data_IF_542006653606
#
_entry.id   IF_542006653606
#
_cell.length_a   1.000
_cell.length_b   1.000
_cell.length_c   1.000
_cell.angle_alpha   90.00
_cell.angle_beta   90.00
_cell.angle_gamma   90.00
#
_symmetry.space_group_name_H-M   'P 1'
#
loop_
_entity.id
_entity.type
_entity.pdbx_description
1 polymer ?
#
# COMPACT_ATOMS: atom_id res chain seq x y z
N UNK A 1 -2.51 -17.22 35.31
CA UNK A 1 -4.03 -17.61 35.31
C UNK A 1 -4.63 -16.34 34.97
N UNK A 2 -5.32 -16.04 33.58
CA UNK A 2 -6.09 -15.39 33.07
C UNK A 2 -7.56 -15.03 33.38
N UNK A 3 -8.15 -14.15 33.68
CA UNK A 3 -9.50 -14.21 33.98
C UNK A 3 -10.34 -13.15 33.19
N UNK A 4 -10.83 -13.58 32.48
CA UNK A 4 -11.51 -12.48 31.39
C UNK A 4 -13.06 -11.87 32.25
N UNK A 5 -13.35 -11.16 32.73
CA UNK A 5 -14.61 -10.37 33.64
C UNK A 5 -15.10 -9.93 32.72
N UNK A 6 -16.72 -10.07 32.98
CA UNK A 6 -18.01 -9.26 32.67
C UNK A 6 -17.73 -8.10 33.00
N UNK A 7 -17.83 -7.44 31.57
CA UNK A 7 -18.32 -6.24 31.41
C UNK A 7 -18.55 -4.95 32.97
N UNK A 8 -17.60 -4.15 32.83
CA UNK A 8 -17.84 -2.99 33.79
C UNK A 8 -17.69 -1.43 33.15
N UNK A 9 -19.69 -1.30 33.11
CA UNK A 9 -19.80 0.15 32.45
C UNK A 9 -19.04 1.04 33.20
N UNK A 10 -18.02 1.89 32.24
CA UNK A 10 -17.78 2.73 32.74
C UNK A 10 -18.82 4.33 32.42
N UNK A 11 -18.92 5.27 33.57
CA UNK A 11 -19.53 5.96 33.08
C UNK A 11 -19.13 7.13 31.98
N UNK A 12 -19.99 7.21 30.60
CA UNK A 12 -19.58 7.54 29.73
C UNK A 12 -18.79 6.42 28.22
N UNK A 13 -18.46 5.79 28.68
CA UNK A 13 -18.07 4.62 27.83
C UNK A 13 -18.83 3.41 27.28
N UNK A 14 -18.76 3.44 25.62
CA UNK A 14 -19.08 1.62 25.62
C UNK A 14 -18.75 0.82 25.90
N UNK A 15 -19.39 -0.21 26.59
CA UNK A 15 -19.11 -1.36 27.26
C UNK A 15 -17.70 -2.03 26.62
N UNK A 16 -16.67 -1.90 27.72
CA UNK A 16 -15.49 -2.73 26.85
C UNK A 16 -14.97 -3.56 28.56
N UNK A 17 -14.73 -4.98 27.76
CA UNK A 17 -14.07 -5.91 28.32
C UNK A 17 -12.68 -5.59 29.22
N UNK A 18 -12.06 -6.62 30.15
CA UNK A 18 -11.87 -6.62 30.88
C UNK A 18 -10.71 -7.96 31.41
N UNK A 19 -9.14 -7.95 31.03
CA UNK A 19 -8.45 -8.92 31.69
C UNK A 19 -7.72 -8.91 33.02
N UNK A 20 -8.33 -9.56 33.69
CA UNK A 20 -7.71 -9.69 35.33
C UNK A 20 -6.39 -10.86 35.39
N UNK A 21 -5.08 -10.20 35.65
CA UNK A 21 -4.27 -11.26 35.69
C UNK A 21 -3.87 -11.03 37.47
N UNK A 22 -3.55 -12.73 38.06
CA UNK A 22 -3.84 -12.79 38.94
C UNK A 22 -2.44 -13.48 39.12
N UNK A 23 -1.52 -13.72 39.75
CA UNK A 23 -0.24 -14.46 40.86
C UNK A 23 -0.85 -15.34 41.91
N UNK A 24 -0.53 -16.67 41.83
CA UNK A 24 -0.70 -17.45 42.47
C UNK A 24 0.66 -17.87 43.47
N UNK A 25 0.92 -17.41 44.69
CA UNK A 25 1.54 -17.64 46.11
C UNK A 25 1.45 -18.32 47.34
N UNK A 26 2.08 -19.26 47.64
CA UNK A 26 1.13 -20.36 48.86
C UNK A 26 -0.11 -20.56 48.68
N UNK A 27 -0.57 -20.61 47.38
CA UNK A 27 -1.98 -21.01 47.24
C UNK A 27 -2.98 -19.75 47.56
N UNK A 28 -2.54 -18.64 47.58
CA UNK A 28 -3.45 -17.40 47.33
C UNK A 28 -3.46 -16.34 46.41
N UNK A 29 -4.15 -16.14 46.12
CA UNK A 29 -4.48 -15.63 44.62
C UNK A 29 -4.13 -14.17 44.90
N UNK A 30 -3.12 -13.11 44.19
CA UNK A 30 -2.85 -11.74 44.29
C UNK A 30 -3.45 -11.32 42.75
N UNK A 31 -3.79 -10.42 42.56
CA UNK A 31 -4.17 -9.25 41.43
C UNK A 31 -2.81 -8.77 41.52
N UNK A 32 -2.68 -8.91 39.74
CA UNK A 32 -1.69 -7.92 39.68
C UNK A 32 -2.16 -6.58 39.31
N UNK A 33 -1.52 -5.47 38.84
CA UNK A 33 -1.59 -4.42 38.36
C UNK A 33 -1.94 -4.03 37.06
N UNK A 34 -2.92 -3.36 36.45
CA UNK A 34 -3.32 -3.35 34.90
C UNK A 34 -3.63 -2.26 34.12
N UNK A 35 -2.60 -1.91 33.45
CA UNK A 35 -2.80 -0.55 32.60
C UNK A 35 -3.58 -1.25 31.07
N UNK A 36 -3.99 -0.31 30.84
CA UNK A 36 -4.71 -0.48 28.94
C UNK A 36 -4.20 0.53 28.22
N UNK A 37 -3.71 0.19 27.14
CA UNK A 37 -3.54 1.11 26.05
C UNK A 37 -4.90 1.95 25.65
N UNK A 38 -4.93 2.75 24.89
CA UNK A 38 -5.61 3.48 24.23
C UNK A 38 -6.99 2.43 23.17
N UNK A 39 -8.03 2.09 23.83
CA UNK A 39 -8.90 1.67 23.05
C UNK A 39 -8.77 -0.10 22.80
N UNK A 40 -7.48 -0.34 24.05
CA UNK A 40 -7.05 -1.77 23.92
C UNK A 40 -8.26 -2.81 24.53
N UNK A 41 -9.08 -2.24 24.86
CA UNK A 41 -10.74 -2.39 26.28
C UNK A 41 -11.60 -2.77 25.06
N UNK A 42 -11.68 -2.21 24.01
CA UNK A 42 -12.88 -2.19 22.83
C UNK A 42 -12.72 -4.13 22.28
N UNK A 43 -11.61 -4.50 22.26
CA UNK A 43 -11.38 -5.49 21.68
C UNK A 43 -11.75 -6.84 22.28
N UNK A 44 -11.63 -6.24 23.68
CA UNK A 44 -12.31 -7.61 24.44
C UNK A 44 -13.98 -7.50 24.38
N UNK A 45 -14.45 -6.66 23.76
CA UNK A 45 -15.82 -6.67 23.33
C UNK A 45 -16.68 -7.61 22.48
N UNK A 46 -18.23 -8.25 22.63
CA UNK A 46 -18.17 -9.21 22.01
C UNK A 46 -18.88 -8.83 20.09
N UNK A 47 -18.52 -7.31 19.68
CA UNK A 47 -18.90 -7.42 18.38
C UNK A 47 -18.05 -5.73 17.80
N UNK A 48 -18.25 -5.78 16.88
CA UNK A 48 -17.44 -4.68 15.96
C UNK A 48 -17.88 -3.30 15.86
N UNK A 49 -19.61 -3.14 16.66
CA UNK A 49 -20.18 -1.71 17.22
C UNK A 49 -20.22 -1.59 18.13
N UNK A 50 -20.87 -0.08 18.43
CA UNK A 50 -20.64 0.36 19.75
C UNK A 50 -21.31 0.38 20.58
N UNK A 51 -22.10 -0.89 20.04
CA UNK A 51 -23.78 -1.64 21.10
C UNK A 51 -23.23 -2.19 21.78
N UNK A 52 -23.93 -1.92 23.07
CA UNK A 52 -24.07 -2.80 24.45
C UNK A 52 -23.50 -3.99 24.32
N UNK A 53 -22.12 -4.65 24.96
CA UNK A 53 -21.24 -5.45 25.21
C UNK A 53 -22.59 -6.64 25.92
N UNK A 54 -23.19 -7.48 25.30
CA UNK A 54 -23.71 -8.69 25.64
C UNK A 54 -22.72 -9.41 26.55
N UNK A 55 -22.71 -10.13 27.21
CA UNK A 55 -21.80 -11.25 28.59
C UNK A 55 -20.85 -11.68 27.47
N UNK A 56 -19.43 -11.67 27.80
CA UNK A 56 -18.52 -12.36 27.15
C UNK A 56 -17.77 -13.49 28.08
N UNK A 57 -18.10 -14.60 27.50
CA UNK A 57 -17.45 -15.68 28.02
C UNK A 57 -16.24 -16.08 28.19
N UNK A 58 -15.25 -16.74 28.92
CA UNK A 58 -13.92 -16.97 28.43
C UNK A 58 -13.62 -18.13 27.69
N UNK A 59 -14.58 -18.80 26.72
CA UNK A 59 -14.47 -19.08 26.11
C UNK A 59 -14.06 -18.84 24.70
N UNK A 60 -15.33 -17.26 24.65
CA UNK A 60 -14.84 -16.80 23.17
C UNK A 60 -13.28 -15.87 23.54
N UNK A 61 -12.25 -16.13 24.24
CA UNK A 61 -10.85 -16.10 23.58
C UNK A 61 -10.23 -17.17 23.79
N UNK A 62 -9.10 -16.92 23.15
CA UNK A 62 -7.77 -17.51 22.44
C UNK A 62 -6.35 -17.33 23.56
N UNK A 63 -5.96 -17.66 23.92
CA UNK A 63 -4.30 -17.25 24.44
C UNK A 63 -3.06 -17.93 24.09
N UNK A 64 -2.54 -17.79 23.58
CA UNK A 64 -0.98 -17.72 23.56
C UNK A 64 -0.07 -17.16 23.65
N UNK A 65 0.49 -17.73 24.90
CA UNK A 65 2.04 -17.07 25.24
C UNK A 65 3.67 -17.54 24.73
N UNK A 66 3.90 -16.10 24.49
CA UNK A 66 5.44 -16.43 23.74
C UNK A 66 6.08 -15.45 24.38
N UNK A 67 7.61 -16.33 25.03
CA UNK A 67 8.39 -15.62 26.12
C UNK A 67 7.52 -14.72 27.21
N UNK A 68 7.36 -13.17 27.15
CA UNK A 68 6.80 -12.65 28.49
C UNK A 68 5.77 -11.92 27.53
N UNK A 69 5.48 -12.22 26.78
CA UNK A 69 4.11 -11.54 25.77
C UNK A 69 2.92 -13.28 25.65
N UNK A 70 1.58 -12.42 25.88
CA UNK A 70 0.35 -13.32 25.28
C UNK A 70 -0.23 -12.52 24.59
N UNK A 71 -0.87 -13.35 23.41
CA UNK A 71 -1.79 -12.76 22.86
C UNK A 71 -2.95 -13.04 22.80
N UNK A 72 -3.74 -12.72 22.57
CA UNK A 72 -4.69 -12.71 23.26
C UNK A 72 -5.76 -12.56 22.02
N UNK A 73 -6.33 -13.39 21.63
CA UNK A 73 -7.56 -13.58 20.55
C UNK A 73 -9.01 -13.55 20.46
N UNK A 74 -9.99 -12.48 20.35
CA UNK A 74 -11.14 -12.44 20.51
C UNK A 74 -11.81 -13.08 19.37
N UNK A 75 -12.55 -15.04 19.58
CA UNK A 75 -13.27 -15.76 18.45
C UNK A 75 -14.27 -14.70 18.01
N UNK A 76 -14.99 -13.91 18.59
CA UNK A 76 -16.30 -12.99 18.33
C UNK A 76 -15.76 -11.46 17.11
N UNK A 77 -14.56 -11.47 17.31
CA UNK A 77 -13.72 -9.69 16.29
C UNK A 77 -13.52 -10.70 15.02
N UNK A 78 -14.74 -10.01 14.30
CA UNK A 78 -14.55 -9.81 12.80
C UNK A 78 -13.09 -8.73 12.02
N UNK A 79 -12.07 -9.50 11.43
CA UNK A 79 -11.56 -8.62 10.94
C UNK A 79 -11.66 -7.63 9.73
N UNK A 80 -10.68 -6.07 9.93
CA UNK A 80 -11.30 -5.41 9.13
C UNK A 80 -9.89 -5.12 8.93
N UNK A 81 -10.45 -4.44 6.93
CA UNK A 81 -9.40 -3.83 5.90
C UNK A 81 -9.07 -2.28 6.72
N UNK A 82 -8.05 -1.45 6.58
CA UNK A 82 -7.68 0.23 6.57
C UNK A 82 -8.86 0.32 5.36
N UNK A 83 -9.03 1.67 5.66
CA UNK A 83 -9.62 2.51 4.43
C UNK A 83 -8.38 3.08 3.58
N UNK A 84 -8.54 3.11 2.12
CA UNK A 84 -7.84 4.37 1.08
C UNK A 84 -8.11 5.43 2.02
N UNK A 85 -6.74 6.16 2.03
CA UNK A 85 -6.99 7.42 2.51
C UNK A 85 -7.53 8.51 1.39
N UNK A 86 -7.55 8.44 0.00
CA UNK A 86 -7.77 8.92 -1.01
C UNK A 86 -7.99 7.74 -2.39
N UNK A 87 -9.77 7.45 -2.74
CA UNK A 87 -9.33 6.79 -3.86
C UNK A 87 -8.58 7.09 -4.87
N UNK A 88 -8.04 6.03 -5.44
CA UNK A 88 -7.26 6.13 -6.78
C UNK A 88 -7.60 6.60 -7.75
N UNK A 89 -7.43 7.25 -8.59
CA UNK A 89 -8.32 7.88 -9.89
C UNK A 89 -7.04 7.62 -11.08
N UNK A 90 -7.11 6.87 -12.02
CA UNK A 90 -6.03 7.13 -13.02
C UNK A 90 -5.97 7.92 -13.85
N UNK A 91 -5.08 8.31 -14.41
CA UNK A 91 -4.22 9.29 -15.62
C UNK A 91 -4.97 10.73 -14.87
N UNK A 92 -4.67 11.20 -13.34
CA UNK A 92 -4.12 12.29 -13.03
C UNK A 92 -3.26 13.04 -13.40
N UNK A 93 -1.89 12.18 -13.47
CA UNK A 93 -0.64 12.22 -13.72
C UNK A 93 0.23 11.80 -14.74
N UNK A 94 0.87 12.52 -15.14
CA UNK A 94 1.60 12.73 -16.37
C UNK A 94 3.13 13.09 -16.65
N UNK A 95 4.22 12.48 -16.64
CA UNK A 95 5.62 12.59 -17.31
C UNK A 95 5.78 13.05 -18.04
N UNK A 96 6.07 14.06 -18.92
CA UNK A 96 6.78 14.32 -20.00
C UNK A 96 8.38 14.58 -19.93
N UNK A 97 9.10 13.67 -20.95
CA UNK A 97 10.52 13.77 -21.09
C UNK A 97 11.33 14.26 -22.17
N UNK A 98 11.86 14.94 -22.54
CA UNK A 98 12.69 15.61 -23.35
C UNK A 98 14.15 14.71 -23.65
N UNK A 99 14.64 14.08 -24.40
CA UNK A 99 15.44 13.07 -24.43
C UNK A 99 16.61 13.64 -25.94
N UNK A 100 15.81 14.21 -26.49
CA UNK A 100 17.08 15.41 -27.28
C UNK A 100 16.39 16.65 -28.26
N UNK A 101 17.65 17.70 -28.55
CA UNK A 101 17.55 18.67 -28.47
C UNK A 101 17.39 18.94 -29.94
N UNK A 102 16.79 19.74 -31.26
CA UNK A 102 16.79 19.71 -32.27
C UNK A 102 16.62 20.93 -33.09
N UNK A 103 17.36 21.28 -33.81
CA UNK A 103 17.06 22.80 -34.39
C UNK A 103 16.36 22.72 -35.60
N UNK A 104 15.61 23.52 -36.23
CA UNK A 104 14.03 23.93 -36.50
C UNK A 104 13.20 23.06 -36.30
N UNK A 105 12.94 22.59 -35.14
CA UNK A 105 11.82 21.23 -34.83
C UNK A 105 10.99 21.58 -34.20
N UNK A 106 9.73 20.98 -33.99
CA UNK A 106 8.92 21.65 -33.28
C UNK A 106 8.34 20.63 -32.02
N UNK A 107 8.23 20.62 -30.99
CA UNK A 107 8.00 19.99 -29.41
C UNK A 107 6.33 20.13 -29.77
N UNK A 108 5.54 19.24 -29.22
CA UNK A 108 4.26 19.40 -28.91
C UNK A 108 4.01 18.56 -27.80
N UNK A 109 3.02 19.08 -26.75
CA UNK A 109 2.51 18.64 -25.89
C UNK A 109 0.81 18.76 -26.00
N UNK A 110 -0.33 17.63 -26.29
CA UNK A 110 -0.98 17.94 -26.13
C UNK A 110 -1.91 16.98 -25.12
N UNK A 111 -2.79 17.96 -24.60
CA UNK A 111 -4.05 17.21 -23.24
C UNK A 111 -5.46 17.46 -23.60
N UNK A 112 -5.80 15.93 -23.77
CA UNK A 112 -7.82 15.49 -23.81
C UNK A 112 -8.14 15.43 -22.56
N UNK A 113 -8.82 15.66 -21.78
CA UNK A 113 -9.56 15.69 -20.44
C UNK A 113 -10.79 15.01 -20.56
N UNK A 114 -10.65 13.31 -19.73
CA UNK A 114 -11.91 12.39 -20.27
C UNK A 114 -13.30 13.00 -19.78
N UNK A 115 -13.06 14.40 -19.29
CA UNK A 115 -14.66 14.93 -18.78
C UNK A 115 -15.08 15.46 -19.73
N UNK A 116 -14.16 15.98 -21.00
CA UNK A 116 -14.63 16.76 -22.38
C UNK A 116 -13.52 15.77 -23.23
N UNK A 117 -13.54 15.08 -24.01
CA UNK A 117 -13.06 14.17 -25.28
C UNK A 117 -12.88 15.46 -26.56
N UNK A 118 -14.08 16.49 -26.52
CA UNK A 118 -14.01 16.80 -27.74
C UNK A 118 -12.90 18.28 -28.28
N UNK A 119 -12.51 18.66 -26.66
CA UNK A 119 -11.54 19.90 -26.38
C UNK A 119 -10.36 19.06 -26.30
N UNK A 120 -8.95 19.45 -27.39
CA UNK A 120 -7.75 19.34 -27.09
C UNK A 120 -7.08 20.60 -26.86
N UNK A 121 -6.36 20.46 -25.58
CA UNK A 121 -5.25 21.76 -25.68
C UNK A 121 -4.04 21.31 -25.43
N UNK A 122 -3.52 22.19 -26.76
CA UNK A 122 -1.80 22.27 -27.16
C UNK A 122 -1.16 23.24 -26.98
N UNK A 123 0.24 22.82 -26.13
CA UNK A 123 1.05 23.72 -26.45
C UNK A 123 2.17 23.25 -27.02
N UNK A 124 2.56 24.33 -28.16
CA UNK A 124 3.75 24.04 -29.03
C UNK A 124 4.90 24.84 -29.00
N UNK A 125 6.19 24.27 -29.10
CA UNK A 125 7.75 25.33 -28.94
C UNK A 125 8.06 24.58 -30.29
N UNK A 126 8.39 26.01 -30.93
CA UNK A 126 9.64 25.56 -32.46
C UNK A 126 10.75 26.38 -32.05
N UNK A 127 12.05 25.20 -32.33
CA UNK A 127 13.07 25.78 -32.30
C UNK A 127 13.67 26.97 -33.45
N UNK A 128 14.52 27.77 -33.25
CA UNK A 128 14.67 27.94 -34.48
C UNK A 128 16.10 27.37 -35.26
N UNK A 129 15.97 28.23 -36.22
CA UNK A 129 17.00 27.36 -37.70
C UNK A 129 18.13 27.54 -36.37
N UNK A 130 19.09 26.66 -37.52
CA UNK A 130 20.54 26.35 -37.03
C UNK A 130 21.12 27.55 -37.76
N UNK A 131 22.00 28.64 -37.13
CA UNK A 131 22.56 29.84 -38.33
C UNK A 131 24.19 30.02 -37.66
N UNK A 132 24.82 29.77 -38.14
CA UNK A 132 26.02 29.84 -38.38
C UNK A 132 26.85 31.09 -37.95
N UNK A 133 25.94 31.98 -37.96
CA UNK A 133 26.53 33.46 -37.62
C UNK A 133 26.51 34.11 -36.11
N UNK A 134 25.59 33.24 -35.32
CA UNK A 134 25.25 33.56 -34.17
C UNK A 134 26.45 32.51 -33.14
N UNK A 135 26.86 33.03 -32.09
CA UNK A 135 27.66 32.36 -31.03
C UNK A 135 27.73 31.28 -30.63
N UNK A 136 28.60 30.39 -30.27
CA UNK A 136 28.07 28.57 -29.51
C UNK A 136 27.80 29.03 -28.40
N UNK A 137 27.60 30.06 -27.29
CA UNK A 137 27.22 30.17 -26.58
C UNK A 137 25.45 30.34 -26.81
N UNK A 138 25.17 31.29 -27.26
CA UNK A 138 23.38 31.46 -27.63
C UNK A 138 22.88 30.47 -28.47
N UNK A 139 23.48 29.98 -29.01
CA UNK A 139 23.14 28.41 -29.99
C UNK A 139 23.00 27.74 -28.63
N UNK A 140 23.84 27.67 -27.49
CA UNK A 140 23.24 26.49 -26.65
C UNK A 140 22.24 26.72 -25.15
N UNK A 141 22.00 28.16 -25.38
CA UNK A 141 20.80 28.54 -24.44
C UNK A 141 19.54 28.56 -25.49
N UNK A 142 19.80 28.52 -26.57
CA UNK A 142 18.41 28.33 -27.29
C UNK A 142 18.05 26.70 -27.58
N UNK A 143 18.74 25.97 -27.64
CA UNK A 143 18.90 24.45 -27.13
C UNK A 143 18.78 24.12 -25.87
N UNK A 144 18.38 24.41 -25.02
CA UNK A 144 18.18 23.94 -23.47
C UNK A 144 17.25 23.34 -23.87
N UNK A 145 16.91 21.99 -23.20
CA UNK A 145 15.99 20.91 -22.68
C UNK A 145 15.07 21.65 -21.86
N UNK A 146 15.51 22.37 -20.54
CA UNK A 146 14.84 23.38 -19.92
C UNK A 146 14.42 24.34 -20.79
N UNK A 147 14.91 25.59 -21.18
CA UNK A 147 13.80 26.42 -22.02
C UNK A 147 12.70 25.94 -22.77
N UNK A 148 13.29 24.91 -23.60
CA UNK A 148 11.88 23.99 -24.08
C UNK A 148 10.98 24.08 -23.59
N UNK A 149 11.30 23.12 -21.97
CA UNK A 149 9.87 22.79 -21.24
C UNK A 149 9.62 23.62 -20.81
N UNK A 150 10.11 25.02 -20.65
CA UNK A 150 9.42 26.39 -19.73
C UNK A 150 8.60 26.98 -21.44
N UNK A 151 8.82 27.07 -22.08
CA UNK A 151 7.84 27.36 -23.29
C UNK A 151 6.31 26.14 -23.33
N UNK A 152 6.62 25.29 -23.26
CA UNK A 152 5.83 24.10 -23.43
C UNK A 152 4.82 24.26 -22.24
N UNK A 153 5.65 24.41 -21.43
CA UNK A 153 4.50 24.78 -19.70
C UNK A 153 4.04 26.21 -19.62
N UNK A 154 4.98 27.40 -20.01
CA UNK A 154 4.20 28.77 -19.54
C UNK A 154 3.39 29.34 -21.23
N UNK A 155 3.39 28.77 -22.04
CA UNK A 155 3.42 29.23 -23.27
C UNK A 155 4.36 30.74 -23.41
N UNK A 156 4.30 30.83 -24.68
CA UNK A 156 4.93 32.29 -25.20
C UNK A 156 4.08 33.47 -24.68
N UNK A 157 4.46 34.24 -23.24
CA UNK A 157 4.01 35.43 -23.75
C UNK A 157 4.44 36.34 -24.48
N UNK A 158 3.22 37.20 -25.11
CA UNK A 158 2.62 38.05 -26.21
C UNK A 158 4.29 39.17 -26.11
N UNK A 159 5.40 38.68 -26.57
CA UNK A 159 6.28 39.51 -27.20
C UNK A 159 7.52 39.59 -27.32
N UNK A 160 7.97 38.29 -25.97
CA UNK A 160 9.79 37.89 -25.70
C UNK A 160 10.01 36.40 -26.16
N UNK A 161 10.62 36.29 -27.36
CA UNK A 161 10.91 35.13 -27.75
C UNK A 161 12.60 35.15 -27.42
N UNK A 162 12.42 35.46 -25.30
CA UNK A 162 13.85 35.51 -25.24
C UNK A 162 14.97 34.16 -25.49
N UNK A 163 13.99 33.29 -25.81
CA UNK A 163 14.90 31.88 -26.22
C UNK A 163 14.58 31.71 -27.81
N UNK A 164 13.67 32.58 -29.11
CA UNK A 164 14.29 32.64 -30.14
C UNK A 164 13.05 31.14 -30.92
N UNK A 165 12.36 30.70 -29.71
CA UNK A 165 11.12 29.79 -29.70
C UNK A 165 10.27 30.62 -30.54
N UNK A 166 9.04 30.21 -31.42
CA UNK A 166 7.95 30.52 -31.58
C UNK A 166 6.95 29.70 -31.19
N UNK A 167 5.86 29.99 -30.10
CA UNK A 167 4.69 29.39 -29.75
C UNK A 167 3.72 29.90 -29.64
N UNK A 168 2.39 28.35 -30.26
CA UNK A 168 1.61 29.10 -29.90
C UNK A 168 1.33 29.36 -28.96
N UNK A 169 -0.30 30.17 -28.85
CA UNK A 169 -0.34 31.20 -27.67
C UNK A 169 -1.13 30.64 -26.35
N UNK A 170 -0.45 29.29 -25.71
CA UNK A 170 -1.19 28.72 -24.87
C UNK A 170 0.04 27.70 -24.09
N UNK A 171 0.60 28.01 -23.22
CA UNK A 171 1.28 27.11 -22.18
C UNK A 171 0.33 25.83 -21.81
N UNK A 172 0.76 24.99 -20.98
CA UNK A 172 -0.31 24.37 -19.96
C UNK A 172 -0.59 24.91 -19.06
N UNK A 173 0.10 25.98 -18.39
CA UNK A 173 -0.12 26.77 -17.46
C UNK A 173 -1.15 27.60 -17.58
N UNK A 174 -1.81 27.98 -18.27
CA UNK A 174 -2.92 28.36 -18.60
C UNK A 174 -4.18 27.77 -18.27
N UNK A 175 -4.09 26.44 -18.33
CA UNK A 175 -5.15 25.73 -17.34
C UNK A 175 -5.77 25.42 -16.52
N UNK A 176 -6.91 26.42 -15.93
CA UNK A 176 -7.42 25.95 -14.27
C UNK A 176 -7.16 25.05 -13.54
N UNK A 177 -7.10 23.81 -13.76
CA UNK A 177 -6.86 22.44 -13.20
C UNK A 177 -5.74 21.96 -13.37
N UNK A 178 -4.66 22.57 -14.00
CA UNK A 178 -3.30 21.81 -14.37
C UNK A 178 -1.89 22.23 -13.15
N UNK A 179 -1.45 21.78 -13.13
CA UNK A 179 0.12 22.02 -12.47
C UNK A 179 1.13 21.57 -13.07
N UNK A 180 1.55 22.09 -13.78
CA UNK A 180 3.15 21.75 -14.21
C UNK A 180 4.17 21.79 -13.81
N UNK A 181 5.05 21.00 -13.53
CA UNK A 181 6.49 21.50 -12.99
C UNK A 181 7.66 20.79 -13.98
N UNK A 182 8.38 21.37 -13.74
CA UNK A 182 9.66 20.84 -14.30
C UNK A 182 10.62 20.11 -13.57
N UNK A 183 11.32 18.97 -13.44
CA UNK A 183 12.41 18.08 -12.80
C UNK A 183 13.10 17.84 -13.80
N UNK A 184 14.77 18.73 -13.72
CA UNK A 184 15.58 17.78 -14.82
C UNK A 184 15.67 18.41 -16.16
N UNK A 185 15.02 17.08 -16.88
CA UNK A 185 14.28 17.05 -18.09
C UNK A 185 13.28 16.51 -18.49
N UNK A 186 12.43 16.53 -17.73
CA UNK A 186 10.68 15.94 -17.50
C UNK A 186 10.36 17.16 -16.63
N UNK A 187 9.01 17.25 -17.55
CA UNK A 187 8.05 17.90 -16.93
C UNK A 187 6.51 17.45 -16.45
N UNK A 188 6.56 17.33 -15.43
CA UNK A 188 4.80 16.56 -14.45
C UNK A 188 4.35 17.56 -14.56
N UNK A 189 3.19 16.53 -15.07
CA UNK A 189 1.87 17.14 -14.83
C UNK A 189 0.89 17.25 -14.06
N UNK A 190 0.16 17.37 -13.31
CA UNK A 190 -0.93 17.42 -12.73
C UNK A 190 -2.36 17.85 -12.33
N UNK A 191 -3.52 17.02 -12.79
CA UNK A 191 -4.66 17.44 -13.02
C UNK A 191 -5.36 17.13 -11.44
N UNK A 192 -5.53 18.37 -10.98
CA UNK A 192 -6.90 18.74 -9.51
C UNK A 192 -8.12 18.10 -10.05
N UNK A 193 -8.43 17.91 -11.13
CA UNK A 193 -10.03 17.73 -11.90
C UNK A 193 -10.55 16.79 -12.79
N UNK A 194 -9.84 15.80 -12.44
CA UNK A 194 -10.47 14.34 -13.07
C UNK A 194 -8.77 14.10 -14.19
N UNK A 195 -9.19 12.83 -15.03
CA UNK A 195 -8.59 12.30 -15.57
C UNK A 195 -8.16 13.28 -17.07
N UNK A 196 -6.99 12.50 -18.05
CA UNK A 196 -6.47 13.07 -18.84
C UNK A 196 -5.70 12.36 -19.51
N UNK A 197 -5.67 12.56 -20.90
CA UNK A 197 -4.79 11.76 -22.16
C UNK A 197 -3.56 13.07 -22.23
N UNK A 198 -2.81 12.41 -22.50
CA UNK A 198 -1.60 13.19 -22.75
C UNK A 198 -1.19 12.41 -23.75
N UNK A 199 -0.23 13.31 -25.14
CA UNK A 199 -0.18 12.52 -25.92
C UNK A 199 1.20 13.67 -26.61
N UNK A 200 2.59 13.18 -27.10
CA UNK A 200 3.58 14.18 -27.39
C UNK A 200 4.24 13.81 -28.69
N UNK A 201 4.91 14.87 -29.30
CA UNK A 201 6.02 14.50 -30.41
C UNK A 201 6.80 15.19 -30.15
N UNK A 202 7.87 15.60 -30.58
CA UNK A 202 9.00 16.41 -30.76
C UNK A 202 10.10 15.76 -31.39
N UNK A 203 11.37 16.69 -31.90
CA UNK A 203 12.43 16.41 -32.81
C UNK A 203 11.66 16.60 -34.57
N UNK A 204 12.25 16.04 -34.95
CA UNK A 204 12.62 15.99 -36.60
C UNK A 204 11.78 14.62 -36.94
N UNK A 205 11.76 13.53 -35.80
CA UNK A 205 11.48 12.26 -36.05
C UNK A 205 10.23 11.87 -35.18
N UNK A 206 9.76 13.08 -34.62
CA UNK A 206 8.75 12.81 -33.37
C UNK A 206 9.09 12.15 -32.17
N UNK A 207 10.16 11.26 -31.76
CA UNK A 207 10.24 10.54 -30.76
C UNK A 207 11.12 11.72 -29.63
N UNK A 208 11.53 13.10 -30.39
CA UNK A 208 12.58 13.67 -28.99
C UNK A 208 11.79 13.39 -27.51
N UNK A 209 10.33 13.65 -27.73
CA UNK A 209 9.77 13.59 -26.13
C UNK A 209 9.22 12.05 -26.35
N UNK A 210 9.00 11.93 -25.13
CA UNK A 210 8.51 10.97 -24.63
C UNK A 210 7.30 11.25 -23.23
N UNK A 211 5.99 10.57 -23.29
CA UNK A 211 5.54 10.82 -21.65
C UNK A 211 4.69 9.24 -21.34
N UNK A 212 4.67 9.08 -20.01
CA UNK A 212 3.99 8.02 -19.54
C UNK A 212 3.09 8.77 -18.33
N UNK A 213 2.37 7.99 -17.93
CA UNK A 213 1.03 8.66 -16.72
C UNK A 213 0.98 7.37 -15.86
N UNK A 214 0.51 6.60 -15.46
CA UNK A 214 0.45 5.48 -14.48
C UNK A 214 1.04 4.07 -14.66
N UNK A 215 1.37 4.09 -16.19
CA UNK A 215 2.12 2.40 -16.61
C UNK A 215 3.71 3.36 -17.36
N UNK A 216 4.32 2.19 -16.96
CA UNK A 216 5.52 2.12 -18.16
C UNK A 216 5.90 0.64 -17.96
N UNK A 217 6.32 0.34 -19.76
CA UNK A 217 6.62 -1.29 -20.00
C UNK A 217 7.80 -1.72 -19.28
N UNK A 218 9.19 -0.94 -19.18
CA UNK A 218 9.88 -1.06 -18.24
C UNK A 218 10.43 0.13 -17.60
N UNK A 219 10.92 -0.50 -16.15
CA UNK A 219 12.03 0.39 -15.39
C UNK A 219 12.64 1.78 -15.82
N UNK A 220 13.40 0.74 -16.89
CA UNK A 220 14.72 2.21 -17.88
C UNK A 220 14.36 3.00 -18.68
N UNK A 221 12.83 3.29 -18.72
CA UNK A 221 12.00 4.42 -19.20
C UNK A 221 11.71 5.15 -17.85
N UNK A 222 12.19 5.18 -16.86
CA UNK A 222 11.63 6.08 -15.73
C UNK A 222 13.13 7.24 -15.68
N UNK A 223 12.58 8.02 -15.38
CA UNK A 223 13.60 9.43 -15.02
C UNK A 223 13.94 9.12 -13.67
N UNK A 224 15.45 9.11 -13.89
CA UNK A 224 16.26 9.82 -12.57
C UNK A 224 16.21 10.53 -11.69
N UNK A 225 15.13 11.82 -12.35
CA UNK A 225 14.56 13.07 -11.53
C UNK A 225 13.04 12.81 -11.60
N UNK A 226 12.52 12.91 -10.56
CA UNK A 226 11.20 12.94 -10.77
C UNK A 226 10.77 13.69 -9.12
N UNK A 227 9.59 13.45 -9.12
CA UNK A 227 7.99 14.05 -7.61
C UNK A 227 8.67 12.49 -6.46
N UNK A 228 8.82 13.47 -5.72
CA UNK A 228 8.65 11.93 -4.33
C UNK A 228 7.25 12.08 -4.29
N UNK A 229 7.34 10.55 -4.12
CA UNK A 229 5.89 9.87 -4.06
C UNK A 229 5.34 9.41 -5.14
N UNK A 230 6.11 9.83 -6.38
CA UNK A 230 5.21 9.63 -7.81
C UNK A 230 5.41 8.02 -8.01
N UNK A 231 4.52 7.16 -8.18
CA UNK A 231 3.97 6.11 -8.21
C UNK A 231 3.30 5.66 -9.72
N UNK A 232 3.67 4.43 -10.01
CA UNK A 232 3.55 4.18 -11.52
C UNK A 232 3.79 2.45 -11.67
N UNK A 233 3.36 2.35 -12.05
CA UNK A 233 3.24 0.33 -12.68
C UNK A 233 3.99 0.45 -13.21
N UNK A 234 4.85 -1.14 -13.33
CA UNK A 234 5.83 -1.21 -14.51
C UNK A 234 5.21 -2.98 -14.87
N UNK A 235 4.84 -2.74 -15.87
CA UNK A 235 4.41 -3.57 -16.66
C UNK A 235 5.45 -5.09 -16.88
N UNK A 236 6.49 -4.91 -17.30
CA UNK A 236 7.77 -5.41 -17.57
C UNK A 236 7.44 -6.65 -18.57
N UNK A 237 6.99 -5.92 -19.45
CA UNK A 237 6.90 -6.65 -21.46
C UNK A 237 7.54 -8.26 -21.12
N UNK A 238 8.72 -7.78 -20.78
CA UNK A 238 9.52 -8.82 -21.06
C UNK A 238 9.42 -10.54 -19.88
N UNK A 239 8.84 -10.34 -19.39
CA UNK A 239 8.61 -10.98 -18.56
C UNK A 239 6.75 -10.96 -17.53
N UNK A 240 5.98 -11.53 -18.74
CA UNK A 240 4.40 -11.20 -17.98
C UNK A 240 3.67 -11.66 -16.94
N UNK A 241 5.17 -11.92 -15.96
CA UNK A 241 4.15 -12.90 -14.67
C UNK A 241 4.94 -11.41 -13.36
N UNK A 242 5.93 -10.60 -13.82
CA UNK A 242 6.24 -9.88 -13.16
C UNK A 242 5.90 -7.86 -13.33
N UNK A 243 4.70 -7.87 -13.11
CA UNK A 243 4.31 -6.61 -13.09
C UNK A 243 4.33 -6.12 -11.55
N UNK A 244 4.93 -5.05 -11.57
CA UNK A 244 4.90 -4.62 -10.13
C UNK A 244 5.00 -2.88 -10.15
N UNK A 245 4.81 -2.23 -8.91
CA UNK A 245 4.31 -1.05 -8.35
C UNK A 245 6.20 -0.07 -8.00
N UNK A 246 6.36 0.69 -8.62
CA UNK A 246 7.24 1.89 -7.96
C UNK A 246 6.94 3.13 -7.96
N UNK A 247 7.74 3.47 -7.20
CA UNK A 247 7.12 4.77 -6.01
C UNK A 247 8.75 5.68 -6.04
N UNK A 248 8.49 6.68 -6.31
CA UNK A 248 9.98 7.65 -6.41
C UNK A 248 10.18 8.07 -5.34
N UNK A 249 11.65 7.77 -4.58
CA UNK A 249 11.77 8.32 -3.50
C UNK A 249 12.50 9.74 -3.70
N UNK A 250 12.32 10.85 -3.53
CA UNK A 250 13.82 12.02 -3.82
C UNK A 250 14.14 11.99 -2.30
N UNK A 251 15.77 12.41 -2.93
CA UNK A 251 16.72 12.21 -1.77
C UNK A 251 16.24 13.65 -0.49
N UNK A 252 15.77 14.71 -1.13
CA UNK A 252 15.28 15.75 -0.57
C UNK A 252 14.22 15.74 0.24
N UNK A 253 13.05 14.50 -0.27
CA UNK A 253 11.76 14.34 0.20
C UNK A 253 10.91 15.51 -0.35
N UNK A 254 10.81 15.91 -1.38
CA UNK A 254 10.28 16.81 -2.13
C UNK A 254 10.11 16.43 -3.83
N UNK A 255 11.41 16.77 -4.56
CA UNK A 255 11.84 16.57 -5.76
C UNK A 255 12.88 16.89 -6.40
N UNK A 256 13.34 16.35 -7.62
CA UNK A 256 14.81 15.94 -8.11
C UNK A 256 15.26 14.78 -7.93
N UNK A 257 16.70 14.49 -8.06
CA UNK A 257 17.35 13.20 -8.48
C UNK A 257 16.68 12.56 -6.43
N UNK A 258 16.89 11.14 -6.96
CA UNK A 258 16.34 9.73 -6.08
C UNK A 258 16.54 8.57 -6.79
N UNK A 259 15.59 7.68 -6.07
CA UNK A 259 15.57 6.26 -6.92
C UNK A 259 14.15 5.76 -6.61
N UNK A 260 13.87 4.73 -7.34
CA UNK A 260 12.98 4.33 -7.50
C UNK A 260 12.79 3.27 -7.33
N UNK A 261 11.97 2.51 -5.70
CA UNK A 261 11.33 1.78 -5.20
C UNK A 261 10.50 1.18 -5.21
N UNK A 262 9.96 -0.24 -4.98
CA UNK A 262 9.28 -0.91 -5.15
C UNK A 262 8.10 -0.68 -3.97
N UNK A 263 7.17 -0.75 -4.24
CA UNK A 263 6.16 -0.50 -3.28
C UNK A 263 4.40 -1.08 -3.74
N UNK A 264 3.59 -0.95 -2.91
CA UNK A 264 2.12 -1.21 -3.09
C UNK A 264 1.24 -0.23 -4.52
N UNK A 265 0.63 -0.87 -5.27
CA UNK A 265 -0.57 -0.38 -5.63
C UNK A 265 -1.31 0.60 -5.13
N UNK A 266 -1.44 2.11 -5.79
CA UNK A 266 -1.99 3.09 -5.05
C UNK A 266 -4.03 2.36 -4.95
N UNK A 267 -4.28 1.49 -5.78
CA UNK A 267 -5.26 1.24 -5.63
C UNK A 267 -5.70 0.19 -4.59
N UNK A 268 -5.42 -0.03 -4.11
CA UNK A 268 -5.61 -1.72 -2.82
C UNK A 268 -5.06 -0.38 -1.43
N UNK A 269 -5.99 -1.45 -0.74
CA UNK A 269 -5.59 -0.54 1.03
C UNK A 269 -4.71 -1.26 1.56
N UNK A 270 -3.92 -0.37 2.36
CA UNK A 270 -2.71 -0.72 2.84
C UNK A 270 -2.73 -1.80 3.80
N UNK A 271 -3.23 -2.24 4.58
CA UNK A 271 -3.52 -3.83 5.42
C UNK A 271 -5.06 -3.38 6.38
N UNK A 272 -4.56 -4.25 7.53
CA UNK A 272 -5.95 -4.33 8.28
C UNK A 272 -5.87 -3.69 9.30
N UNK A 273 -6.39 -3.15 9.95
CA UNK A 273 -7.32 -2.38 10.91
C UNK A 273 -6.58 -3.13 12.64
N UNK A 274 -5.29 -2.91 13.01
CA UNK A 274 -5.13 -3.22 14.31
C UNK A 274 -5.79 -3.53 15.42
N UNK A 275 -7.41 -2.38 15.48
CA UNK A 275 -8.07 -2.95 16.46
C UNK A 275 -8.52 -4.20 16.46
N UNK A 276 -8.84 -4.32 14.76
CA UNK A 276 -9.51 -5.91 15.04
C UNK A 276 -8.69 -6.92 14.99
N UNK A 277 -7.57 -7.02 15.21
CA UNK A 277 -7.04 -8.32 15.20
C UNK A 277 -6.40 -8.31 16.88
N UNK A 278 -5.91 -9.64 16.85
CA UNK A 278 -5.64 -9.83 18.39
C UNK A 278 -4.09 -9.16 19.18
N UNK A 279 -4.65 -8.69 20.37
CA UNK A 279 -3.84 -7.68 21.06
C UNK A 279 -2.90 -8.94 21.69
N UNK A 280 -1.82 -7.77 22.59
CA UNK A 280 -1.31 -8.10 23.01
C UNK A 280 -1.36 -8.09 24.97
N UNK A 281 -1.08 -8.96 25.84
CA UNK A 281 -0.63 -8.63 27.05
C UNK A 281 0.65 -8.68 27.43
N UNK A 282 1.52 -8.27 27.84
CA UNK A 282 2.50 -8.13 28.33
C UNK A 282 3.10 -7.64 29.69
N UNK A 283 4.08 -8.28 30.36
CA UNK A 283 4.84 -8.13 31.49
C UNK A 283 5.78 -6.72 31.37
N UNK A 284 5.71 -5.52 31.93
CA UNK A 284 6.54 -4.47 32.05
C UNK A 284 7.47 -4.08 33.44
N UNK A 285 6.90 -4.70 34.48
CA UNK A 285 7.33 -4.43 35.45
C UNK A 285 7.26 -5.70 36.38
N UNK A 286 7.59 -5.99 37.53
CA UNK A 286 7.21 -6.91 38.41
C UNK A 286 5.52 -6.57 39.07
N UNK A 287 4.92 -7.74 38.61
CA UNK A 287 3.59 -7.50 38.94
C UNK A 287 2.76 -6.49 37.94
N UNK A 288 2.86 -5.87 37.47
CA UNK A 288 2.27 -4.97 36.55
C UNK A 288 2.18 -5.70 35.19
N UNK A 289 1.35 -5.51 34.49
CA UNK A 289 0.82 -6.30 32.85
C UNK A 289 0.24 -5.12 32.12
N UNK A 290 0.50 -4.93 31.20
CA UNK A 290 0.31 -3.63 29.78
C UNK A 290 -0.84 -4.39 29.16
N UNK A 291 -1.82 -4.50 28.89
CA UNK A 291 -2.88 -5.28 27.57
C UNK A 291 -2.60 -3.80 26.27
N UNK A 292 -2.52 -4.39 25.11
CA UNK A 292 -2.00 -3.18 24.62
C UNK A 292 -2.50 -3.85 23.03
N UNK A 293 -3.02 -2.97 21.67
CA UNK A 293 -3.15 -3.34 20.43
C UNK A 293 -1.47 -3.37 20.05
N UNK A 294 -1.68 -4.44 18.99
CA UNK A 294 -0.31 -4.87 18.18
C UNK A 294 -0.67 -3.32 17.21
N UNK A 295 0.58 -3.55 17.06
CA UNK A 295 0.71 -2.38 15.51
C UNK A 295 1.39 -3.62 14.59
N UNK A 296 0.13 -4.12 13.64
CA UNK A 296 0.37 -5.08 12.59
C UNK A 296 0.91 -4.58 11.58
N UNK A 297 2.11 -5.34 10.70
CA UNK A 297 2.42 -4.09 9.09
C UNK A 297 1.85 -3.87 8.58
N UNK A 298 1.72 -3.22 7.91
CA UNK A 298 0.87 -2.81 6.51
C UNK A 298 1.57 -3.64 4.83
N UNK A 299 0.43 -3.71 4.71
CA UNK A 299 1.11 -4.23 2.92
C UNK A 299 1.98 -2.95 2.30
N UNK A 300 3.00 -3.49 2.08
CA UNK A 300 4.41 -2.25 1.40
C UNK A 300 4.25 -2.39 -0.10
N UNK A 301 4.22 -3.59 -1.00
CA UNK A 301 4.69 -3.62 -2.10
C UNK A 301 3.10 -4.72 -2.13
N UNK A 302 3.27 -4.44 -3.76
CA UNK A 302 2.39 -5.58 -4.90
C UNK A 302 0.57 -4.83 -4.87
N UNK A 303 -0.05 -5.97 -5.14
CA UNK A 303 -2.10 -5.85 -5.43
C UNK A 303 -2.56 -7.07 -4.54
N UNK A 304 -3.80 -6.69 -5.06
CA UNK A 304 -4.28 -7.99 -4.69
C UNK A 304 -4.34 -9.07 -5.49
N UNK A 305 -3.27 -9.42 -5.81
CA UNK A 305 -2.60 -10.96 -6.98
C UNK A 305 -1.53 -11.13 -6.74
N UNK A 306 -0.63 -10.18 -5.96
CA UNK A 306 0.73 -10.98 -5.89
C UNK A 306 0.63 -10.89 -4.67
N UNK A 307 0.41 -10.00 -3.55
CA UNK A 307 0.50 -9.67 -2.08
C UNK A 307 -1.06 -9.48 -1.63
N UNK A 308 -1.76 -10.65 -1.63
CA UNK A 308 -2.81 -10.37 -1.18
C UNK A 308 -3.26 -10.21 0.57
N UNK A 309 -4.59 -10.05 0.94
CA UNK A 309 -4.69 -9.95 2.58
C UNK A 309 -4.70 -11.38 2.80
N UNK A 310 -4.22 -11.58 4.24
CA UNK A 310 -4.01 -13.15 4.57
C UNK A 310 -5.30 -13.33 5.05
N UNK A 311 -5.19 -15.23 4.66
CA UNK A 311 -6.71 -15.87 4.70
C UNK A 311 -7.75 -15.42 5.79
N UNK A 312 -7.62 -14.93 6.82
CA UNK A 312 -8.57 -14.71 7.54
C UNK A 312 -9.48 -13.07 6.84
N UNK A 313 -8.76 -12.53 6.07
CA UNK A 313 -10.08 -11.67 4.87
C UNK A 313 -10.07 -13.08 3.84
N UNK A 314 -11.57 -13.02 3.52
CA UNK A 314 -12.18 -13.52 2.35
C UNK A 314 -11.97 -12.55 0.74
N UNK A 315 -11.44 -12.99 0.08
CA UNK A 315 -11.27 -12.04 -1.11
C UNK A 315 -12.65 -12.67 -1.96
N UNK A 316 -13.23 -11.50 -2.48
CA UNK A 316 -14.49 -12.08 -3.23
C UNK A 316 -13.87 -10.92 -4.61
N UNK A 317 -14.17 -11.69 -5.94
CA UNK A 317 -13.74 -11.29 -6.99
C UNK A 317 -14.96 -11.35 -7.93
N UNK A 318 -15.48 -10.19 -7.99
CA UNK A 318 -16.32 -9.33 -9.14
C UNK A 318 -16.88 -10.14 -10.61
N UNK A 319 -17.47 -10.10 -11.73
CA UNK A 319 -17.69 -10.53 -13.29
C UNK A 319 -16.91 -9.23 -13.38
N UNK A 320 -16.25 -8.27 -13.04
CA UNK A 320 -15.67 -6.81 -13.72
C UNK A 320 -14.18 -6.88 -13.24
N UNK A 321 -14.22 -7.93 -12.50
CA UNK A 321 -12.64 -8.24 -11.93
C UNK A 321 -12.27 -7.47 -10.63
N UNK A 322 -13.35 -6.72 -10.16
CA UNK A 322 -13.00 -5.70 -8.82
C UNK A 322 -12.79 -6.91 -7.68
N UNK A 323 -12.21 -6.52 -7.27
CA UNK A 323 -11.49 -7.33 -6.10
C UNK A 323 -11.89 -6.87 -4.73
N UNK A 324 -12.75 -7.30 -3.19
CA UNK A 324 -13.20 -6.96 -2.19
C UNK A 324 -13.00 -7.91 -1.68
N UNK A 325 -12.71 -7.62 0.25
CA UNK A 325 -12.39 -8.37 0.75
C UNK A 325 -13.72 -8.09 2.29
N UNK A 326 -13.71 -9.59 2.86
CA UNK A 326 -14.40 -9.61 3.60
C UNK A 326 -13.99 -10.69 4.93
N UNK A 327 -14.10 -9.79 6.25
CA UNK A 327 -13.38 -10.10 7.12
C UNK A 327 -14.08 -11.30 7.82
N UNK A 328 -13.30 -12.00 8.52
CA UNK A 328 -13.31 -14.01 9.32
C UNK A 328 -13.04 -13.26 10.40
N UNK A 329 -13.59 -14.20 11.55
CA UNK A 329 -13.09 -14.10 12.64
C UNK A 329 -11.71 -15.28 13.14
N UNK A 330 -10.89 -14.75 13.50
CA UNK A 330 -9.42 -15.94 14.26
C UNK A 330 -10.02 -16.90 15.53
N UNK A 331 -9.48 -18.00 15.12
CA UNK A 331 -10.16 -19.14 16.27
C UNK A 331 -9.30 -19.28 17.27
N UNK A 332 -8.12 -19.38 16.85
CA UNK A 332 -7.02 -19.56 17.23
C UNK A 332 -5.74 -18.90 16.98
N UNK A 333 -4.75 -19.10 18.07
CA UNK A 333 -2.98 -17.98 17.66
C UNK A 333 -2.28 -19.47 17.75
N UNK A 334 -1.41 -19.15 17.13
CA UNK A 334 -0.50 -20.59 17.79
C UNK A 334 1.16 -20.28 17.47
N UNK A 335 1.84 -20.75 18.08
CA UNK A 335 3.06 -20.63 17.18
C UNK A 335 4.91 -21.77 16.98
N UNK A 336 4.47 -21.69 15.56
CA UNK A 336 5.45 -22.28 15.15
C UNK A 336 6.49 -22.35 14.05
N UNK A 337 7.67 -22.86 14.40
CA UNK A 337 8.79 -22.44 13.46
C UNK A 337 9.19 -21.00 13.50
N UNK A 338 9.34 -20.61 14.29
CA UNK A 338 9.27 -18.47 14.42
C UNK A 338 8.75 -18.06 13.95
N UNK A 339 6.93 -18.45 13.39
CA UNK A 339 6.26 -17.74 13.05
C UNK A 339 4.89 -17.36 13.78
N UNK A 340 4.30 -16.74 13.90
CA UNK A 340 2.88 -16.32 14.39
C UNK A 340 1.60 -16.62 13.47
N UNK A 341 1.35 -17.63 13.96
CA UNK A 341 0.33 -18.26 13.34
C UNK A 341 -0.70 -18.18 13.61
N UNK A 342 -2.23 -18.07 12.54
CA UNK A 342 -3.78 -18.27 12.92
C UNK A 342 -4.32 -19.01 12.11
N UNK A 343 -5.43 -19.33 13.03
CA UNK A 343 -6.46 -20.30 12.51
C UNK A 343 -7.94 -19.50 12.37
N UNK A 344 -8.37 -20.04 11.19
CA UNK A 344 -9.73 -19.02 10.39
C UNK A 344 -10.67 -20.07 9.31
N UNK A 345 -11.80 -20.36 9.79
CA UNK A 345 -12.47 -21.75 9.45
C UNK A 345 -11.45 -22.97 9.04
N UNK A 346 -11.20 -22.73 7.70
CA UNK A 346 -10.40 -23.90 7.06
C UNK A 346 -8.95 -23.30 6.76
N UNK A 347 -8.26 -22.09 7.20
CA UNK A 347 -7.53 -21.78 6.25
C UNK A 347 -6.25 -21.18 8.06
N UNK A 348 -5.02 -21.86 7.70
CA UNK A 348 -3.87 -21.59 8.01
C UNK A 348 -3.26 -20.39 7.73
N UNK A 349 -3.18 -18.84 8.56
CA UNK A 349 -2.13 -18.11 8.08
C UNK A 349 -0.87 -17.95 9.19
N UNK A 350 0.25 -18.37 8.81
CA UNK A 350 1.40 -17.85 9.51
C UNK A 350 2.89 -16.45 8.96
N UNK A 351 2.76 -15.36 10.01
CA UNK A 351 3.36 -14.52 9.75
C UNK A 351 5.13 -14.81 8.84
N UNK A 352 5.53 -13.74 8.43
CA UNK A 352 6.81 -13.61 8.26
C UNK A 352 7.63 -14.67 9.32
N UNK A 353 8.95 -14.95 8.78
CA UNK A 353 10.06 -15.78 9.77
C UNK A 353 10.71 -14.60 10.67
N UNK A 354 10.68 -14.45 12.13
CA UNK A 354 11.09 -13.71 12.96
C UNK A 354 10.34 -12.61 12.58
N UNK A 355 9.65 -12.07 12.01
CA UNK A 355 8.64 -11.07 12.08
C UNK A 355 7.34 -11.28 12.21
N UNK A 356 6.82 -11.38 13.66
CA UNK A 356 5.51 -12.07 13.71
C UNK A 356 4.18 -11.68 13.82
N UNK A 357 4.73 -10.05 13.22
CA UNK A 357 3.41 -9.49 13.06
C UNK A 357 3.13 -8.77 11.48
N UNK A 358 3.76 -9.38 11.01
CA UNK A 358 4.34 -9.09 9.31
C UNK A 358 3.73 -10.41 8.43
N UNK A 359 2.19 -10.13 7.77
CA UNK A 359 1.34 -11.51 7.08
C UNK A 359 1.34 -10.85 5.90
N UNK A 360 2.57 -10.48 5.37
CA UNK A 360 2.71 -9.32 3.94
C UNK A 360 3.88 -9.70 3.51
N UNK A 361 4.36 -10.02 2.27
CA UNK A 361 5.77 -10.73 1.80
C UNK A 361 6.67 -9.23 1.43
N UNK A 362 7.50 -9.44 1.15
CA UNK A 362 8.88 -8.25 1.27
C UNK A 362 9.07 -7.54 0.28
N UNK A 363 8.76 -8.67 -0.93
CA UNK A 363 8.45 -7.98 -2.37
C UNK A 363 7.59 -8.77 -3.58
N UNK A 364 7.00 -8.24 -4.44
CA UNK A 364 6.04 -9.07 -4.98
C UNK A 364 6.45 -9.58 -6.25
N UNK A 365 7.81 -9.60 -6.68
CA UNK A 365 8.39 -10.10 -7.99
C UNK A 365 8.93 -11.65 -7.44
N UNK A 366 9.41 -11.98 -6.34
CA UNK A 366 10.26 -13.12 -5.69
C UNK A 366 9.48 -13.21 -4.22
N UNK A 367 9.11 -14.58 -4.80
CA UNK A 367 9.42 -15.32 -2.75
C UNK A 367 10.36 -16.24 -2.42
N UNK A 368 10.32 -15.63 -0.93
CA UNK A 368 11.22 -16.51 -0.16
C UNK A 368 11.11 -17.29 0.96
N UNK A 369 11.67 -18.21 1.70
CA UNK A 369 11.41 -19.01 2.40
C UNK A 369 10.80 -18.04 3.74
N UNK A 370 11.24 -17.00 4.04
CA UNK A 370 10.97 -15.98 5.59
C UNK A 370 9.50 -15.59 4.97
N UNK A 371 9.18 -15.56 3.89
CA UNK A 371 7.57 -15.04 3.47
C UNK A 371 6.26 -15.49 4.51
N UNK A 372 5.28 -14.45 4.53
CA UNK A 372 4.21 -15.22 5.32
C UNK A 372 3.97 -16.78 4.61
N UNK A 373 3.00 -17.41 5.28
CA UNK A 373 2.51 -18.79 4.37
C UNK A 373 1.14 -18.61 4.93
N UNK A 374 0.31 -18.87 3.92
CA UNK A 374 -1.52 -18.69 3.97
C UNK A 374 -1.78 -19.94 3.38
N UNK A 375 -2.68 -21.28 3.59
CA UNK A 375 -2.67 -22.34 3.14
C UNK A 375 -4.21 -22.61 3.60
N UNK A 376 -4.95 -22.94 2.58
CA UNK A 376 -6.41 -23.74 2.89
C UNK A 376 -6.33 -25.05 2.95
N UNK A 377 -7.02 -26.10 3.80
CA UNK A 377 -7.25 -27.42 4.01
C UNK A 377 -7.89 -27.78 3.17
N UNK A 378 -7.68 -28.51 2.29
CA UNK A 378 -8.01 -29.32 0.78
C UNK A 378 -9.12 -30.53 1.28
N UNK A 379 -10.78 -30.28 1.01
CA UNK A 379 -11.38 -31.61 2.00
C UNK A 379 -12.59 -31.21 0.96
N UNK A 380 -12.75 -33.21 0.36
CA UNK A 380 -14.21 -32.99 -0.46
C UNK A 380 -14.65 -32.84 0.28
N UNK A 381 -15.18 -33.04 1.59
CA UNK A 381 -16.40 -31.88 2.61
C UNK A 381 -15.57 -30.69 3.37
N UNK A 382 -16.74 -29.98 3.55
CA UNK A 382 -16.23 -28.67 4.10
C UNK A 382 -15.97 -29.00 5.75
N UNK A 383 -14.42 -28.39 5.70
CA UNK A 383 -13.85 -28.67 7.00
C UNK A 383 -13.25 -27.45 7.76
N UNK A 384 -14.38 -26.96 8.96
CA UNK A 384 -13.73 -25.67 9.83
C UNK A 384 -13.22 -26.45 10.70
N UNK A 385 -11.69 -25.78 10.50
CA UNK A 385 -10.87 -26.07 11.75
C UNK A 385 -10.96 -25.50 13.26
N UNK A 386 -11.16 -26.04 14.14
CA UNK A 386 -11.67 -25.81 15.14
C UNK A 386 -10.33 -26.16 16.23
N UNK A 387 -8.95 -26.64 16.13
CA UNK A 387 -7.84 -26.82 16.73
C UNK A 387 -6.56 -27.18 15.93
N UNK A 388 -5.56 -26.52 16.63
CA UNK A 388 -4.53 -26.41 15.85
C UNK A 388 -3.47 -26.67 17.25
N UNK A 389 -2.43 -27.69 16.59
CA UNK A 389 -1.41 -28.33 17.88
C UNK A 389 0.45 -28.71 17.28
N UNK A 390 0.80 -27.50 17.83
CA UNK A 390 2.21 -27.69 17.22
C UNK A 390 2.96 -29.00 17.41
N UNK A 391 3.78 -29.53 16.68
CA UNK A 391 4.36 -30.91 16.84
C UNK A 391 5.57 -30.59 16.41
N UNK A 392 6.74 -31.88 16.16
CA UNK A 392 7.56 -31.94 15.78
C UNK A 392 7.90 -32.33 14.67
N UNK A 393 6.86 -32.86 13.92
CA UNK A 393 6.57 -33.56 12.22
C UNK A 393 5.44 -32.52 11.78
N UNK A 394 5.04 -31.49 12.71
CA UNK A 394 4.12 -30.16 11.43
C UNK A 394 3.24 -29.92 12.35
N UNK A 395 1.80 -29.50 11.49
CA UNK A 395 0.86 -28.67 12.42
C UNK A 395 -0.22 -29.88 12.44
N UNK A 396 -0.56 -30.11 13.13
CA UNK A 396 -1.90 -30.89 13.88
C UNK A 396 -2.95 -29.94 13.75
N UNK A 397 -3.64 -30.59 12.27
CA UNK A 397 -5.46 -29.89 12.26
C UNK A 397 -6.39 -30.50 12.40
N UNK A 398 -7.29 -29.91 13.35
CA UNK A 398 -8.72 -30.29 13.92
C UNK A 398 -9.58 -30.11 13.38
N UNK A 399 -10.67 -30.67 13.01
CA UNK A 399 -11.78 -30.68 12.59
C UNK A 399 -13.05 -31.37 13.34
N UNK A 400 -13.98 -30.73 13.19
CA UNK A 400 -15.43 -31.88 14.08
C UNK A 400 -15.35 -33.08 13.29
N UNK A 401 -14.87 -33.21 12.09
CA UNK A 401 -14.73 -34.70 11.14
C UNK A 401 -13.90 -34.97 10.64
N UNK A 402 -12.63 -34.33 10.21
CA UNK A 402 -11.27 -34.60 9.62
C UNK A 402 -9.94 -33.70 10.40
N UNK A 403 -9.10 -34.60 10.30
CA UNK A 403 -7.62 -34.67 10.42
C UNK A 403 -6.49 -34.23 9.79
N UNK A 404 -5.70 -33.29 9.60
CA UNK A 404 -4.85 -32.52 9.12
C UNK A 404 -3.53 -32.93 9.14
N UNK A 405 -2.95 -32.83 8.52
CA UNK A 405 -1.22 -32.41 8.41
C UNK A 405 -0.59 -31.69 7.86
N UNK A 406 -0.62 -30.40 8.39
CA UNK A 406 0.56 -29.52 7.32
C UNK A 406 2.08 -29.94 8.26
N UNK A 407 2.94 -30.27 6.74
CA UNK A 407 4.57 -30.45 7.00
C UNK A 407 5.07 -29.31 6.63
N UNK A 408 6.78 -28.72 7.54
CA UNK A 408 7.03 -28.12 7.09
C UNK A 408 8.12 -28.67 5.80
N UNK A 409 7.78 -27.74 4.51
CA UNK A 409 8.64 -28.20 3.45
C UNK A 409 9.93 -27.71 3.77
#
# INVERSE_FOLDING_TARGET
MFAVDETITIPGGSGAGRVDVATISNGVFKKCHMTYGTDARNYLGKKDTADAVASVNAEDYDFLTIRDTTIITNKNRVVTEQALAEPFVAKKKATVRIHSVEYSSEYKISLVFDADTTTTYTAICKTRAGDTAVNDADNTFFLSAKNILDDLRDGSESGDNEYGHTNAASGIHGLTNITATIIGQSLEIESTNGAFTVTVSGGRTGSALTSFQDTVDLITELPAESKHDRTVTINNTASPYDTYYAKFVATNGTKGAGVWEETRSLAVTPGLKDESLPHKLYNDVRNHFTFSQISYNDRLVGDNTTNEHPSFMQKNVAADGTVTYTGKTIQQAFYYNNRLGFLTEDNVSMSKSDDFYNFYMTTAQTSTDADPVDLSCSSIKPATLTGIVPSAGGLLLFSQNQQFVMFSA
#
